data_IF_779451415176
#
_entry.id   IF_779451415176
#
_cell.length_a   1.000
_cell.length_b   1.000
_cell.length_c   1.000
_cell.angle_alpha   90.00
_cell.angle_beta   90.00
_cell.angle_gamma   90.00
#
_symmetry.space_group_name_H-M   'P 1'
#
loop_
_entity.id
_entity.type
_entity.pdbx_description
1 polymer ?
#
# COMPACT_ATOMS: atom_id res chain seq x y z
N UNK A 1 3.95 9.25 15.32
CA UNK A 1 4.31 7.79 15.64
C UNK A 1 5.86 7.61 14.47
N UNK A 2 6.85 7.47 14.75
CA UNK A 2 7.54 7.09 14.23
C UNK A 2 8.18 5.61 14.44
N UNK A 3 8.99 4.97 13.46
CA UNK A 3 9.24 3.72 13.36
C UNK A 3 10.83 3.68 12.78
N UNK A 4 11.54 2.94 13.57
CA UNK A 4 12.99 2.39 13.34
C UNK A 4 13.16 1.38 12.11
N UNK A 5 14.27 1.65 10.88
CA UNK A 5 14.54 0.31 9.98
C UNK A 5 14.25 -1.08 11.02
N UNK A 6 14.89 -1.05 11.89
CA UNK A 6 14.61 -2.40 12.27
C UNK A 6 13.16 -3.06 12.55
N UNK A 7 12.16 -1.65 12.85
CA UNK A 7 10.84 -2.26 12.69
C UNK A 7 9.64 -2.62 12.03
N UNK A 8 10.45 -1.96 10.76
CA UNK A 8 10.06 -1.92 9.75
C UNK A 8 10.36 -3.20 9.07
N UNK A 9 12.08 -3.77 8.92
CA UNK A 9 11.99 -5.03 8.67
C UNK A 9 11.60 -6.38 9.22
N UNK A 10 11.63 -5.86 10.84
CA UNK A 10 10.55 -7.08 11.18
C UNK A 10 8.96 -7.15 11.24
N UNK A 11 8.18 -6.09 11.34
CA UNK A 11 7.35 -5.72 10.31
C UNK A 11 7.01 -6.68 9.58
N UNK A 12 7.15 -6.33 8.00
CA UNK A 12 6.99 -7.15 7.24
C UNK A 12 7.52 -8.41 6.94
N UNK A 13 8.83 -8.54 7.93
CA UNK A 13 9.29 -10.25 7.57
C UNK A 13 7.62 -10.98 8.14
N UNK A 14 7.14 -10.60 9.45
CA UNK A 14 6.37 -10.76 10.18
C UNK A 14 4.81 -10.91 9.33
N UNK A 15 4.71 -10.40 8.54
CA UNK A 15 3.18 -10.15 7.66
C UNK A 15 3.48 -10.98 7.05
N UNK A 16 5.04 -10.62 6.06
CA UNK A 16 5.06 -11.84 4.77
C UNK A 16 5.30 -13.37 5.17
N UNK A 17 5.59 -13.86 6.70
CA UNK A 17 5.86 -14.64 6.95
C UNK A 17 7.08 -15.32 6.55
N UNK A 18 8.42 -14.52 6.33
CA UNK A 18 9.56 -14.50 5.93
C UNK A 18 10.08 -15.34 7.25
N UNK A 19 10.91 -16.54 6.86
CA UNK A 19 11.44 -17.28 7.58
C UNK A 19 12.77 -16.30 8.63
N UNK A 20 12.76 -16.47 9.61
CA UNK A 20 14.08 -15.85 10.54
C UNK A 20 15.14 -15.96 9.70
N UNK A 21 15.47 -17.01 9.23
CA UNK A 21 17.09 -17.50 9.03
C UNK A 21 17.43 -16.71 7.46
N UNK A 22 16.45 -16.35 6.77
CA UNK A 22 16.37 -15.65 5.63
C UNK A 22 16.15 -13.90 6.26
N UNK A 23 16.08 -13.52 7.00
CA UNK A 23 15.87 -12.40 7.18
C UNK A 23 17.13 -11.27 6.77
N UNK A 24 18.46 -12.04 6.86
CA UNK A 24 19.51 -10.77 6.03
C UNK A 24 19.03 -10.58 4.59
N UNK A 25 18.04 -11.80 3.33
CA UNK A 25 18.06 -11.67 2.53
C UNK A 25 16.85 -10.82 2.26
N UNK A 26 15.65 -10.72 2.76
CA UNK A 26 14.91 -10.11 2.91
C UNK A 26 15.38 -8.65 2.85
N UNK A 27 15.89 -8.63 4.41
CA UNK A 27 16.87 -6.79 4.65
C UNK A 27 17.35 -6.21 3.60
N UNK A 28 18.29 -7.12 2.78
CA UNK A 28 18.43 -6.70 0.99
C UNK A 28 17.69 -6.10 0.43
N UNK A 29 16.61 -6.68 -0.04
CA UNK A 29 15.67 -6.10 -0.59
C UNK A 29 15.09 -5.26 -0.23
N UNK A 30 14.55 -4.49 1.19
CA UNK A 30 14.16 -3.24 1.78
C UNK A 30 15.74 -2.40 0.91
N UNK A 31 16.66 -3.03 1.65
CA UNK A 31 18.02 -2.15 0.76
C UNK A 31 17.81 -1.71 0.06
N UNK A 32 17.15 -2.44 -1.11
CA UNK A 32 16.91 -2.26 -2.67
C UNK A 32 16.29 -0.67 -2.93
N UNK A 33 15.60 -0.93 -2.55
CA UNK A 33 14.41 0.02 -2.09
C UNK A 33 14.74 1.45 -2.06
N UNK A 34 15.59 1.06 -0.45
CA UNK A 34 16.13 2.58 -0.01
C UNK A 34 17.07 3.50 -1.11
N UNK A 35 17.79 2.19 -1.66
CA UNK A 35 18.64 2.81 -2.57
C UNK A 35 18.26 3.48 -3.75
N UNK A 36 17.06 2.91 -4.20
CA UNK A 36 16.02 3.66 -5.32
C UNK A 36 15.40 4.80 -5.33
N UNK A 37 15.64 4.87 -4.19
CA UNK A 37 14.69 6.79 -3.41
C UNK A 37 13.26 6.45 -2.53
N UNK A 38 13.16 5.03 -2.35
CA UNK A 38 12.04 4.07 -2.21
C UNK A 38 12.54 4.26 -0.37
N UNK A 39 10.63 4.34 0.30
CA UNK A 39 9.66 5.35 0.15
C UNK A 39 10.85 6.64 0.05
N UNK A 40 9.92 7.82 -0.21
CA UNK A 40 10.11 9.10 -0.87
C UNK A 40 10.36 9.64 0.52
N UNK A 41 11.31 10.54 0.19
CA UNK A 41 11.39 11.45 1.88
C UNK A 41 12.63 10.87 3.36
N UNK A 42 12.60 9.90 2.82
CA UNK A 42 13.11 9.05 4.26
C UNK A 42 14.83 8.77 3.91
N UNK A 43 15.43 9.02 2.75
CA UNK A 43 16.95 8.63 2.51
C UNK A 43 17.02 10.88 3.39
N UNK A 44 17.59 9.96 4.37
CA UNK A 44 19.01 11.28 5.12
C UNK A 44 19.88 11.43 4.95
N UNK A 45 20.44 12.65 4.91
CA UNK A 45 22.12 12.77 4.62
C UNK A 45 22.71 12.11 5.70
N UNK A 46 24.21 11.73 5.53
CA UNK A 46 25.13 10.69 6.27
C UNK A 46 24.69 11.65 7.99
N UNK A 47 24.55 10.41 8.64
CA UNK A 47 24.80 10.46 10.00
C UNK A 47 23.28 10.63 10.98
N UNK A 48 22.35 10.64 10.15
CA UNK A 48 20.64 10.91 10.41
C UNK A 48 20.32 9.55 10.70
N UNK A 49 19.68 8.44 11.25
CA UNK A 49 18.82 7.65 11.04
C UNK A 49 17.75 8.19 10.39
N UNK A 50 17.44 7.00 9.64
CA UNK A 50 15.88 7.30 8.99
C UNK A 50 15.05 6.88 9.94
N UNK A 51 13.75 8.11 9.59
CA UNK A 51 12.51 7.81 10.47
C UNK A 51 11.73 7.64 9.62
N UNK A 52 10.84 6.57 10.06
CA UNK A 52 8.93 6.13 8.80
C UNK A 52 8.49 6.23 9.72
N UNK A 53 7.04 6.86 9.27
CA UNK A 53 6.11 6.89 9.54
C UNK A 53 5.22 6.15 8.40
N UNK A 54 3.46 6.74 9.21
CA UNK A 54 2.54 5.68 8.61
C UNK A 54 2.57 5.75 6.88
N UNK A 55 3.13 6.59 6.59
CA UNK A 55 2.93 6.75 4.95
C UNK A 55 3.90 5.87 4.73
N UNK A 56 4.95 6.04 5.04
CA UNK A 56 6.45 5.31 4.41
C UNK A 56 5.90 3.71 4.71
N UNK A 57 5.57 3.50 5.78
CA UNK A 57 4.54 1.84 6.04
C UNK A 57 3.86 1.47 5.31
N UNK A 58 3.04 2.34 4.50
CA UNK A 58 1.90 1.65 3.65
C UNK A 58 2.52 1.47 2.64
N UNK A 59 3.39 2.43 2.12
CA UNK A 59 3.72 2.26 0.42
C UNK A 59 4.91 1.52 0.77
N UNK A 60 5.82 0.98 1.46
CA UNK A 60 6.59 0.24 1.50
C UNK A 60 5.95 -1.69 1.52
N UNK A 61 4.33 -1.50 2.31
CA UNK A 61 3.65 -2.61 2.60
C UNK A 61 3.09 -2.95 0.95
N UNK A 62 2.58 -1.98 0.16
CA UNK A 62 2.13 -1.74 -1.05
C UNK A 62 2.96 -2.23 -1.95
N UNK A 63 4.20 -1.76 -1.66
CA UNK A 63 5.81 -2.20 -2.58
C UNK A 63 5.78 -3.69 -2.75
N UNK A 64 6.28 -4.23 -1.54
CA UNK A 64 5.92 -6.01 -1.39
C UNK A 64 5.13 -6.61 -1.15
N UNK A 65 3.61 -6.29 -1.72
CA UNK A 65 2.17 -6.73 -1.96
C UNK A 65 2.59 -6.84 -3.50
N UNK A 66 2.91 -6.03 -3.95
CA UNK A 66 2.91 -6.13 -5.67
C UNK A 66 4.18 -6.76 -6.37
N UNK A 67 5.50 -7.40 -4.86
CA UNK A 67 6.75 -8.12 -5.11
C UNK A 67 5.54 -9.44 -5.18
N UNK A 68 4.83 -9.34 -4.33
CA UNK A 68 4.53 -11.07 -3.57
C UNK A 68 3.21 -11.77 -4.57
N UNK A 69 2.64 -10.80 -5.10
CA UNK A 69 1.88 -10.96 -6.27
C UNK A 69 2.79 -11.26 -7.65
N UNK A 70 3.83 -11.09 -7.98
CA UNK A 70 4.88 -11.47 -8.79
C UNK A 70 5.73 -10.34 -9.73
N UNK A 71 5.10 -9.03 -9.48
CA UNK A 71 5.67 -8.07 -9.86
C UNK A 71 7.40 -8.07 -9.04
N UNK A 72 8.25 -7.27 -10.57
CA UNK A 72 9.61 -7.18 -10.21
C UNK A 72 9.68 -5.92 -9.13
N UNK A 73 10.99 -5.78 -7.88
CA UNK A 73 11.19 -4.82 -7.17
C UNK A 73 11.01 -3.51 -7.81
N UNK A 74 11.92 -3.05 -9.21
CA UNK A 74 11.82 -2.00 -9.65
C UNK A 74 10.41 -1.48 -10.16
N UNK A 75 9.77 -2.49 -10.77
CA UNK A 75 7.92 -2.16 -11.27
C UNK A 75 7.54 -1.87 -9.89
N UNK A 76 7.34 -2.36 -8.83
CA UNK A 76 6.76 -2.41 -7.74
C UNK A 76 6.81 -0.85 -7.24
N UNK A 77 8.21 -0.40 -7.14
CA UNK A 77 8.47 0.80 -6.87
C UNK A 77 7.82 1.81 -7.68
N UNK A 78 8.17 1.74 -8.94
CA UNK A 78 7.91 2.61 -10.56
C UNK A 78 6.43 2.99 -9.92
N UNK A 79 5.57 1.70 -9.76
CA UNK A 79 3.88 1.99 -9.48
C UNK A 79 3.74 2.26 -8.42
N UNK A 80 4.18 2.44 -7.25
CA UNK A 80 3.79 2.52 -6.22
C UNK A 80 3.89 3.84 -6.07
N UNK A 81 5.38 4.10 -6.27
CA UNK A 81 5.76 5.79 -6.29
C UNK A 81 4.92 6.87 -7.36
N UNK A 82 4.39 6.13 -8.47
CA UNK A 82 2.89 6.67 -9.46
C UNK A 82 2.19 7.60 -8.90
N UNK A 83 1.68 6.10 -8.14
CA UNK A 83 0.79 6.79 -7.22
C UNK A 83 0.55 6.86 -5.67
N UNK A 84 1.91 7.01 -5.23
CA UNK A 84 1.50 7.16 -3.67
C UNK A 84 0.83 7.78 -3.38
N UNK A 85 0.35 8.87 -3.58
CA UNK A 85 -0.65 9.92 -2.68
C UNK A 85 -2.43 9.41 -2.87
N UNK A 86 -2.77 8.67 -4.03
CA UNK A 86 -3.82 8.22 -4.35
C UNK A 86 -3.98 6.79 -3.47
N UNK A 87 -3.16 6.09 -2.84
CA UNK A 87 -3.17 5.14 -2.26
C UNK A 87 -2.76 5.20 -1.20
N UNK A 88 -2.29 5.91 -0.64
CA UNK A 88 -2.37 6.72 0.71
C UNK A 88 -3.98 7.20 1.29
N UNK A 89 -4.17 7.93 0.00
CA UNK A 89 -5.35 8.81 0.48
C UNK A 89 -6.33 7.58 0.42
N UNK A 90 -6.19 6.44 -0.54
CA UNK A 90 -6.81 4.56 -0.41
C UNK A 90 -7.40 4.64 0.98
N UNK A 91 -6.25 4.07 1.37
CA UNK A 91 -5.97 3.54 2.86
C UNK A 91 -6.68 4.22 4.17
N UNK A 92 -6.48 6.14 3.55
CA UNK A 92 -7.27 6.33 4.52
C UNK A 92 -9.00 6.92 4.38
N UNK A 93 -8.92 6.58 3.22
CA UNK A 93 -10.53 6.51 2.83
C UNK A 93 -10.85 5.31 3.47
N UNK A 94 -10.39 4.01 3.70
CA UNK A 94 -11.24 2.84 4.06
C UNK A 94 -10.96 2.96 5.33
N UNK A 95 -10.38 3.03 6.36
CA UNK A 95 -10.60 3.34 7.55
C UNK A 95 -11.01 4.21 8.22
N UNK A 96 -11.81 5.73 7.00
CA UNK A 96 -12.67 6.74 7.88
C UNK A 96 -13.94 6.36 6.92
N UNK A 97 -14.22 5.62 6.45
CA UNK A 97 -14.98 5.24 5.86
C UNK A 97 -16.98 5.64 6.83
N UNK A 98 -16.97 5.97 7.92
CA UNK A 98 -17.69 6.26 8.94
C UNK A 98 -19.22 5.04 8.77
N UNK A 99 -20.19 5.84 8.75
CA UNK A 99 -21.38 5.56 8.55
C UNK A 99 -21.86 5.13 7.32
N UNK A 100 -20.95 4.56 5.88
CA UNK A 100 -21.35 3.99 4.67
C UNK A 100 -21.53 2.73 5.10
N UNK A 101 -22.55 2.33 4.67
CA UNK A 101 -23.06 1.10 4.40
C UNK A 101 -21.66 0.14 4.07
N UNK A 102 -21.34 -0.91 4.83
CA UNK A 102 -20.09 -2.02 4.54
C UNK A 102 -20.20 -1.99 2.63
N UNK A 103 -20.94 -2.24 2.21
CA UNK A 103 -20.93 -2.80 1.03
C UNK A 103 -20.28 -2.25 -0.13
N UNK A 104 -21.03 -0.20 -0.09
CA UNK A 104 -20.56 0.77 -0.52
C UNK A 104 -18.88 1.46 0.23
N UNK A 105 -18.35 0.59 1.01
CA UNK A 105 -17.23 1.06 1.71
C UNK A 105 -15.96 0.98 0.71
N UNK A 106 -15.23 1.62 0.22
CA UNK A 106 -13.71 1.18 -0.91
C UNK A 106 -12.96 0.74 0.10
N UNK A 107 -12.94 -1.07 -0.35
CA UNK A 107 -12.32 -1.46 0.19
C UNK A 107 -11.04 -2.06 -0.22
N UNK A 108 -11.01 -2.25 -1.97
CA UNK A 108 -10.23 -2.86 -2.59
C UNK A 108 -9.22 -2.35 -3.46
N UNK A 109 -8.38 -2.03 -3.71
CA UNK A 109 -7.36 -1.45 -4.54
C UNK A 109 -7.31 -2.31 -5.79
N UNK A 110 -7.73 -2.16 -6.77
CA UNK A 110 -7.33 -2.53 -8.42
C UNK A 110 -6.76 -1.65 -8.95
N UNK A 111 -5.40 -2.41 -9.90
CA UNK A 111 -4.07 -2.09 -9.96
C UNK A 111 -3.78 -2.77 -11.69
N UNK A 112 -3.78 -2.19 -12.57
CA UNK A 112 -3.03 -2.73 -13.49
C UNK A 112 -1.87 -3.29 -13.60
N UNK A 113 -1.28 -4.17 -13.91
CA UNK A 113 0.10 -4.40 -13.17
C UNK A 113 0.30 -5.40 -15.02
N UNK A 114 0.01 -5.05 -15.67
CA UNK A 114 -0.18 -5.34 -16.99
C UNK A 114 1.91 -5.13 -17.51
N UNK A 115 2.72 -6.21 -17.45
CA UNK A 115 4.31 -5.85 -17.99
C UNK A 115 4.29 -5.58 -19.21
N UNK A 116 3.12 -5.82 -20.35
CA UNK A 116 2.68 -5.61 -21.78
C UNK A 116 2.74 -4.13 -22.22
N UNK A 117 2.09 -3.27 -20.80
CA UNK A 117 1.45 -1.80 -20.91
C UNK A 117 2.16 -1.24 -21.76
N UNK A 118 3.93 -0.73 -22.36
CA UNK A 118 4.59 -0.20 -23.07
C UNK A 118 4.85 -0.94 -24.28
N UNK A 119 3.90 -2.44 -24.65
CA UNK A 119 3.87 -2.45 -25.88
C UNK A 119 2.31 -2.56 -26.50
N UNK A 120 1.59 -2.28 -25.47
CA UNK A 120 0.55 -1.92 -26.03
C UNK A 120 0.09 -0.29 -26.61
N UNK A 121 -1.00 -0.29 -27.94
CA UNK A 121 -0.81 1.09 -28.39
C UNK A 121 -1.36 2.49 -27.83
N UNK A 122 -0.70 3.53 -27.75
CA UNK A 122 -0.56 4.58 -26.89
C UNK A 122 -1.95 5.31 -26.43
N UNK A 123 -3.01 4.60 -27.26
CA UNK A 123 -4.35 5.15 -27.18
C UNK A 123 -4.93 4.37 -25.92
N UNK A 124 -3.89 3.56 -25.87
CA UNK A 124 -4.38 2.54 -24.62
C UNK A 124 -3.79 2.12 -23.52
N UNK A 125 -3.00 3.49 -22.80
CA UNK A 125 -2.08 3.47 -22.18
C UNK A 125 -2.64 4.32 -21.07
N UNK A 126 -3.93 3.69 -20.28
CA UNK A 126 -4.35 4.37 -19.38
C UNK A 126 -3.71 3.19 -18.29
N UNK A 127 -3.04 3.40 -17.17
CA UNK A 127 -2.67 2.95 -16.23
C UNK A 127 -3.69 3.23 -14.96
N UNK A 128 -4.83 2.57 -14.80
CA UNK A 128 -5.86 2.80 -13.73
C UNK A 128 -5.52 2.18 -12.47
N UNK A 129 -5.90 3.15 -12.02
CA UNK A 129 -5.92 2.37 -10.18
C UNK A 129 -7.56 2.91 -10.06
N UNK A 130 -8.27 2.05 -9.59
CA UNK A 130 -9.47 2.20 -8.81
C UNK A 130 -9.33 1.68 -7.48
N UNK A 131 -10.66 2.20 -6.81
CA UNK A 131 -10.78 1.82 -5.38
C UNK A 131 -12.17 1.61 -5.52
N UNK A 132 -12.54 0.39 -4.88
CA UNK A 132 -13.73 -0.45 -5.20
C UNK A 132 -14.23 -0.91 -4.25
N UNK A 133 -15.50 -0.72 -3.74
CA UNK A 133 -16.92 -1.20 -2.98
C UNK A 133 -16.47 -2.69 -2.84
N UNK A 134 -17.30 -3.26 -1.94
CA UNK A 134 -18.04 -4.57 -2.16
C UNK A 134 -19.02 -4.89 -3.73
N UNK A 135 -20.05 -3.71 -3.80
CA UNK A 135 -20.93 -3.77 -4.91
C UNK A 135 -19.66 -3.64 -6.07
N UNK A 136 -19.02 -2.41 -6.19
CA UNK A 136 -18.68 -2.70 -7.30
C UNK A 136 -17.53 -3.21 -7.90
N UNK A 137 -16.83 -4.56 -6.63
CA UNK A 137 -16.16 -5.57 -7.07
C UNK A 137 -17.23 -6.90 -7.89
N UNK A 138 -18.53 -6.82 -7.04
CA UNK A 138 -19.13 -7.76 -7.55
C UNK A 138 -19.51 -7.88 -8.50
N UNK A 139 -19.58 -6.17 -9.28
CA UNK A 139 -19.79 -5.75 -10.88
C UNK A 139 -18.87 -6.06 -11.73
N UNK A 140 -17.53 -6.05 -11.48
CA UNK A 140 -16.06 -6.49 -12.24
C UNK A 140 -16.09 -7.58 -12.25
N UNK A 141 -16.70 -8.86 -11.40
CA UNK A 141 -17.05 -10.07 -11.23
C UNK A 141 -18.24 -10.70 -12.15
N UNK A 142 -19.18 -9.74 -12.37
CA UNK A 142 -20.67 -10.13 -13.08
C UNK A 142 -20.06 -10.79 -14.59
N UNK A 143 -20.81 -11.74 -15.03
CA UNK A 143 -21.32 -12.75 -16.16
C UNK A 143 -21.02 -11.55 -17.37
N UNK A 144 -21.39 -10.29 -17.25
CA UNK A 144 -21.68 -9.15 -18.24
C UNK A 144 -20.01 -8.44 -18.02
N UNK A 145 -19.35 -8.40 -16.91
CA UNK A 145 -18.14 -8.19 -16.84
C UNK A 145 -18.53 -6.53 -16.84
N UNK A 146 -17.04 -5.98 -16.49
CA UNK A 146 -17.39 -4.46 -16.89
C UNK A 146 -16.36 -4.19 -17.86
N UNK A 147 -16.89 -3.96 -19.05
CA UNK A 147 -16.17 -4.00 -20.36
C UNK A 147 -14.72 -2.68 -20.48
N UNK A 148 -14.70 -1.70 -18.97
CA UNK A 148 -13.36 -0.88 -19.33
C UNK A 148 -12.29 -2.10 -18.55
N UNK A 149 -12.11 -3.26 -17.69
CA UNK A 149 -11.17 -3.80 -17.62
C UNK A 149 -10.73 -4.55 -18.61
N UNK A 150 -10.18 -4.30 -19.85
CA UNK A 150 -10.03 -5.10 -20.54
C UNK A 150 -8.43 -5.92 -20.64
N UNK A 151 -7.59 -5.27 -19.28
CA UNK A 151 -6.22 -5.45 -18.44
C UNK A 151 -6.10 -6.24 -17.57
N UNK A 152 -5.46 -7.14 -17.35
CA UNK A 152 -5.05 -8.06 -16.38
C UNK A 152 -4.33 -7.15 -15.07
N UNK A 153 -5.87 -7.31 -14.08
CA UNK A 153 -5.59 -6.79 -12.97
C UNK A 153 -5.40 -7.32 -11.28
N UNK A 154 -4.51 -6.28 -10.90
CA UNK A 154 -4.14 -6.95 -9.44
C UNK A 154 -5.10 -6.36 -8.08
N UNK A 155 -5.61 -6.96 -7.44
CA UNK A 155 -6.73 -6.97 -6.46
C UNK A 155 -6.26 -6.97 -5.04
N UNK A 156 -6.22 -5.85 -4.28
CA UNK A 156 -5.65 -5.69 -2.51
C UNK A 156 -6.97 -5.47 -2.32
N UNK A 157 -7.26 -6.22 -0.99
CA UNK A 157 -8.20 -6.02 -0.14
C UNK A 157 -7.40 -5.80 1.25
N UNK A 158 -7.38 -3.95 0.95
CA UNK A 158 -7.12 -2.95 1.89
C UNK A 158 -7.73 -3.42 3.24
N UNK A 159 -8.63 -3.79 3.63
CA UNK A 159 -9.10 -4.11 5.19
C UNK A 159 -7.76 -5.29 5.98
N UNK A 160 -8.20 -6.21 5.20
CA UNK A 160 -6.53 -7.44 5.14
C UNK A 160 -5.12 -6.68 4.85
N UNK A 161 -4.83 -5.64 3.96
CA UNK A 161 -3.49 -5.64 4.14
C UNK A 161 -3.51 -4.73 5.44
N UNK A 162 -4.43 -3.98 6.16
CA UNK A 162 -4.06 -2.91 7.26
C UNK A 162 -4.39 -3.91 8.16
N UNK A 163 -5.34 -5.00 8.25
CA UNK A 163 -5.22 -5.76 9.92
C UNK A 163 -3.50 -6.45 9.48
N UNK A 164 -3.11 -7.18 8.33
CA UNK A 164 -2.15 -7.89 8.76
C UNK A 164 -0.87 -6.99 8.76
N UNK A 165 -1.24 -5.16 8.50
CA UNK A 165 0.24 -4.59 8.98
C UNK A 165 0.02 -4.59 10.50
N UNK A 166 -0.94 -4.44 10.58
CA UNK A 166 -1.60 -3.86 12.64
C UNK A 166 -0.97 -4.60 13.03
N UNK A 167 -1.45 -6.64 12.66
CA UNK A 167 -1.11 -7.63 13.58
C UNK A 167 0.33 -7.72 13.74
N UNK A 168 0.78 -7.03 12.81
CA UNK A 168 2.52 -7.57 12.89
C UNK A 168 3.28 -6.71 13.19
N UNK A 169 2.76 -5.29 13.22
CA UNK A 169 3.09 -3.99 14.43
C UNK A 169 3.16 -4.54 15.83
N UNK A 170 1.83 -5.10 16.21
CA UNK A 170 1.46 -5.42 17.19
C UNK A 170 2.77 -6.42 18.30
N UNK A 171 3.42 -7.59 17.52
CA UNK A 171 4.14 -8.30 17.23
C UNK A 171 5.85 -7.61 17.65
N UNK A 172 5.41 -6.42 17.22
CA UNK A 172 6.97 -5.94 16.86
C UNK A 172 7.67 -5.21 17.71
N UNK A 173 6.58 -4.08 17.82
CA UNK A 173 6.85 -2.57 18.69
C UNK A 173 5.98 -3.06 20.26
N UNK A 174 6.62 -2.22 21.39
CA UNK A 174 6.04 -2.15 22.34
C UNK A 174 4.50 -1.15 22.21
N UNK A 175 4.00 -1.33 21.18
CA UNK A 175 2.76 -0.73 21.58
C UNK A 175 1.45 -1.52 21.42
N UNK A 176 0.04 -1.24 22.14
CA UNK A 176 -1.23 -2.03 22.26
C UNK A 176 -1.69 -1.82 20.58
N UNK A 177 -2.89 -2.87 20.51
CA UNK A 177 -3.31 -3.16 19.22
C UNK A 177 -4.02 -1.31 19.55
N UNK A 178 -4.72 -1.01 20.28
CA UNK A 178 -5.65 -0.05 20.56
C UNK A 178 -4.80 1.18 20.32
N UNK A 179 -3.91 1.86 20.77
CA UNK A 179 -2.76 2.23 20.74
C UNK A 179 -2.37 2.46 19.18
N UNK A 180 -2.04 1.73 18.50
CA UNK A 180 -1.27 1.72 16.94
C UNK A 180 -2.80 2.35 15.94
N UNK A 181 -4.43 1.34 16.14
CA UNK A 181 -5.37 1.64 15.70
C UNK A 181 -5.45 2.86 15.75
N UNK A 182 -5.36 3.96 16.81
CA UNK A 182 -5.95 4.90 17.27
C UNK A 182 -4.64 5.99 16.47
N UNK A 183 -3.66 5.62 16.52
CA UNK A 183 -2.45 6.52 15.89
C UNK A 183 -2.78 6.42 14.41
N UNK A 184 -2.93 5.00 13.43
CA UNK A 184 -3.10 4.78 12.37
C UNK A 184 -4.45 5.76 11.72
N UNK A 185 -5.71 5.57 12.80
CA UNK A 185 -6.96 6.72 12.30
C UNK A 185 -6.80 8.30 12.61
N UNK A 186 -5.77 8.67 13.15
CA UNK A 186 -5.22 10.07 13.62
C UNK A 186 -4.70 9.99 12.01
N UNK A 187 -3.29 9.56 11.90
CA UNK A 187 -2.99 10.00 10.79
C UNK A 187 -4.03 9.66 9.41
N UNK A 188 -5.17 8.79 9.07
CA UNK A 188 -5.73 9.08 8.33
C UNK A 188 -6.41 10.06 8.24
N UNK A 189 -7.04 10.35 9.44
CA UNK A 189 -8.01 11.97 9.02
C UNK A 189 -7.17 13.13 8.45
N UNK A 190 -6.09 13.40 9.31
CA UNK A 190 -4.87 14.33 8.77
C UNK A 190 -5.28 14.46 7.30
N UNK A 191 -4.75 12.93 6.64
CA UNK A 191 -4.43 12.55 5.36
C UNK A 191 -6.27 13.48 4.41
N UNK A 192 -7.01 12.87 5.08
CA UNK A 192 -8.39 12.88 4.32
C UNK A 192 -8.87 14.79 4.27
N UNK A 193 -8.71 15.35 5.32
CA UNK A 193 -8.71 16.53 5.35
C UNK A 193 -7.59 17.72 4.63
N UNK A 194 -6.56 16.64 4.06
CA UNK A 194 -5.67 17.50 3.35
C UNK A 194 -6.48 17.50 1.57
N UNK A 195 -6.94 16.42 0.91
CA UNK A 195 -7.44 16.31 0.13
C UNK A 195 -8.77 17.18 -0.12
N UNK A 196 -9.94 17.08 1.08
CA UNK A 196 -11.04 17.91 0.56
C UNK A 196 -10.28 19.46 0.87
N UNK A 197 -9.44 20.23 1.18
CA UNK A 197 -9.31 21.41 0.88
C UNK A 197 -8.11 21.73 -0.30
N UNK A 198 -7.78 20.08 -1.12
CA UNK A 198 -7.30 20.77 -2.62
C UNK A 198 -8.26 20.91 -3.62
N UNK A 199 -9.59 20.01 -3.19
CA UNK A 199 -10.61 20.04 -3.95
C UNK A 199 -11.26 20.90 -4.13
N UNK A 200 -11.22 21.55 -3.43
CA UNK A 200 -12.33 23.27 -2.85
C UNK A 200 -11.89 24.22 -3.32
#
# INVERSE_FOLDING_TARGET
MDFTYRDIVETFRVKHEIDPDRKSAFRGRLQHFQRQGFPPGINTGKGKAASYRWRELILLGLALEYAEIGSTPDRSIKEVSKFSDMLVLAVARSLNAGDVAEEDRPSFLCIELSALLPLKTEDNWNQEIKLLSIREMNEVFSELGVATMQSPYAIIDLRQFVAGLLTSLEQVVAWSRVDLVKSLRQWARTMADFQDNIDA
#
